data_IF_205448798814
#
_entry.id   IF_205448798814
#
_cell.length_a   1.000
_cell.length_b   1.000
_cell.length_c   1.000
_cell.angle_alpha   90.00
_cell.angle_beta   90.00
_cell.angle_gamma   90.00
#
_symmetry.space_group_name_H-M   'P 1'
#
loop_
_entity.id
_entity.type
_entity.pdbx_description
1 polymer ?
#
# COMPACT_ATOMS: atom_id res chain seq x y z
N UNK A 1 -3.49 2.82 13.37
CA UNK A 1 -2.23 2.23 13.56
C UNK A 1 -0.95 3.29 13.90
N UNK A 2 -0.72 3.60 15.20
CA UNK A 2 1.23 4.25 14.92
C UNK A 2 1.80 3.26 14.03
N UNK A 3 2.61 4.62 12.82
CA UNK A 3 3.63 3.88 11.88
C UNK A 3 4.56 2.72 12.72
N UNK A 4 4.79 3.46 13.51
CA UNK A 4 5.95 2.69 14.32
C UNK A 4 5.40 0.79 14.98
N UNK A 5 3.82 0.74 14.65
CA UNK A 5 3.26 -0.70 15.34
C UNK A 5 3.18 -1.58 13.42
N UNK A 6 3.00 -0.98 12.61
CA UNK A 6 3.14 -1.40 11.13
C UNK A 6 3.67 -2.87 11.03
N UNK A 7 4.81 -2.43 10.89
CA UNK A 7 6.03 -3.48 10.40
C UNK A 7 5.62 -4.94 11.83
N UNK A 8 5.15 -4.75 13.04
CA UNK A 8 4.89 -6.08 13.53
C UNK A 8 3.17 -6.75 13.36
N UNK A 9 2.86 -5.57 12.94
CA UNK A 9 1.06 -5.84 12.37
C UNK A 9 0.93 -6.81 10.92
N UNK A 10 1.99 -6.32 9.76
CA UNK A 10 2.11 -6.55 8.71
C UNK A 10 2.93 -8.06 8.90
N UNK A 11 3.83 -8.34 9.94
CA UNK A 11 4.21 -9.56 10.29
C UNK A 11 3.20 -10.62 10.15
N UNK A 12 2.02 -10.33 11.48
CA UNK A 12 0.91 -11.38 12.00
C UNK A 12 0.23 -11.12 10.78
N UNK A 13 -0.37 -10.42 9.73
CA UNK A 13 -1.01 -10.11 8.38
C UNK A 13 -0.72 -11.27 7.46
N UNK A 14 0.97 -11.17 7.44
CA UNK A 14 1.34 -12.03 6.05
C UNK A 14 1.08 -13.45 6.72
N UNK A 15 0.80 -14.01 7.96
CA UNK A 15 0.89 -15.63 8.14
C UNK A 15 -0.81 -15.85 7.84
N UNK A 16 -1.73 -15.14 7.49
CA UNK A 16 -3.09 -15.32 6.81
C UNK A 16 -3.32 -15.70 5.37
N UNK A 17 -3.62 -16.98 5.09
CA UNK A 17 -3.94 -16.60 3.83
C UNK A 17 -5.65 -16.47 3.44
N UNK A 18 -6.30 -15.66 3.82
CA UNK A 18 -7.06 -15.22 3.81
C UNK A 18 -7.27 -14.35 2.37
N UNK A 19 -7.85 -14.39 1.26
CA UNK A 19 -8.13 -12.99 0.28
C UNK A 19 -7.78 -11.66 0.75
N UNK A 20 -8.84 -11.68 2.55
CA UNK A 20 -9.04 -10.27 2.75
C UNK A 20 -7.58 -9.74 3.08
N UNK A 21 -6.82 -10.56 3.84
CA UNK A 21 -5.15 -10.39 4.17
C UNK A 21 -4.48 -9.39 3.11
N UNK A 22 -4.47 -10.74 1.98
CA UNK A 22 -3.93 -10.14 0.64
C UNK A 22 -4.24 -8.58 0.45
N UNK A 23 -4.95 -8.30 0.36
CA UNK A 23 -6.13 -7.16 -0.11
C UNK A 23 -5.27 -6.40 1.06
N UNK A 24 -5.80 -6.30 2.04
CA UNK A 24 -4.95 -5.18 3.57
C UNK A 24 -3.86 -5.35 3.37
N UNK A 25 -2.67 -6.07 3.17
CA UNK A 25 -1.67 -6.55 2.31
C UNK A 25 -1.00 -5.71 1.45
N UNK A 26 -1.96 -5.50 0.13
CA UNK A 26 -1.61 -4.56 -0.73
C UNK A 26 -1.92 -3.25 -0.30
N UNK A 27 -3.31 -3.26 0.25
CA UNK A 27 -4.18 -1.59 0.71
C UNK A 27 -2.76 -0.83 1.45
N UNK A 28 -1.79 -1.68 2.53
CA UNK A 28 -1.04 -1.13 3.10
C UNK A 28 0.13 -0.67 2.57
N UNK A 29 0.46 -1.50 1.46
CA UNK A 29 1.99 -1.45 0.46
C UNK A 29 1.83 -0.24 -0.26
N UNK A 30 0.71 -0.08 -0.57
CA UNK A 30 0.59 0.76 -1.91
C UNK A 30 -0.06 2.04 -1.34
N UNK A 31 -0.55 2.16 0.03
CA UNK A 31 -0.98 3.45 0.72
C UNK A 31 -2.63 4.05 0.19
N UNK A 32 -2.93 2.64 -0.79
CA UNK A 32 -4.53 3.31 -1.81
C UNK A 32 -5.48 3.67 -0.58
N UNK A 33 -6.34 3.62 -1.55
CA UNK A 33 -8.39 3.47 -0.18
C UNK A 33 -8.70 2.32 -0.89
N UNK A 34 -9.29 2.00 0.70
CA UNK A 34 -9.64 0.31 0.36
C UNK A 34 -10.82 0.55 -1.11
N UNK A 35 -11.97 1.45 -1.33
CA UNK A 35 -12.40 0.92 -2.29
C UNK A 35 -11.47 1.28 -3.74
N UNK A 36 -10.39 1.47 -3.93
CA UNK A 36 -9.61 1.34 -4.84
C UNK A 36 -8.59 0.24 -4.79
N UNK A 37 -8.66 -0.47 -3.70
CA UNK A 37 -7.88 -2.01 -3.84
C UNK A 37 -8.56 -2.85 -3.90
N UNK A 38 -10.06 -2.74 -3.38
CA UNK A 38 -11.36 -3.79 -3.43
C UNK A 38 -11.80 -3.84 -4.94
N UNK A 39 -12.03 -2.42 -5.55
CA UNK A 39 -12.19 -2.30 -7.09
C UNK A 39 -11.47 -2.86 -8.08
N UNK A 40 -9.94 -3.49 -7.44
CA UNK A 40 -8.51 -3.49 -8.65
C UNK A 40 -9.15 -4.59 -9.66
N UNK A 41 -9.11 -4.14 -11.05
CA UNK A 41 -9.21 -5.15 -11.77
C UNK A 41 -7.32 -5.85 -12.01
N UNK A 42 -7.24 -6.83 -12.83
CA UNK A 42 -6.04 -6.93 -13.70
C UNK A 42 -5.75 -6.20 -14.96
N UNK A 43 -6.68 -6.02 -15.44
CA UNK A 43 -6.62 -5.33 -16.52
C UNK A 43 -6.09 -3.50 -16.54
N UNK A 44 -5.71 -3.87 -15.14
CA UNK A 44 -5.20 -2.28 -14.59
C UNK A 44 -3.61 -2.32 -14.34
N UNK A 45 -3.33 -3.34 -13.83
CA UNK A 45 -1.93 -4.16 -13.32
C UNK A 45 -1.11 -4.02 -14.34
N UNK A 46 -0.10 -3.93 -14.49
CA UNK A 46 1.41 -4.17 -15.30
C UNK A 46 2.32 -4.60 -14.38
N UNK A 47 2.97 -6.20 -14.70
CA UNK A 47 3.40 -6.46 -13.28
C UNK A 47 4.99 -6.53 -14.11
N UNK A 48 4.72 -6.33 -14.93
CA UNK A 48 6.34 -6.15 -15.75
C UNK A 48 6.64 -4.64 -15.57
N UNK A 49 6.34 -3.31 -15.66
CA UNK A 49 5.97 -2.57 -15.36
C UNK A 49 6.28 -2.04 -13.67
N UNK A 50 5.43 -2.78 -12.98
CA UNK A 50 5.74 -2.21 -11.50
C UNK A 50 4.86 -1.45 -11.48
N UNK A 51 3.58 -1.27 -11.58
CA UNK A 51 2.61 -0.33 -12.34
C UNK A 51 0.76 -0.09 -12.21
N UNK A 52 0.52 0.09 -11.77
CA UNK A 52 -1.43 -0.56 -11.13
C UNK A 52 -1.80 1.17 -11.20
N UNK A 53 -2.39 1.33 -12.71
CA UNK A 53 -2.87 2.28 -13.12
C UNK A 53 -4.55 2.27 -12.71
N UNK A 54 -5.09 3.39 -11.84
CA UNK A 54 -6.36 3.72 -11.67
C UNK A 54 -7.45 4.47 -12.73
N UNK A 55 -8.29 3.70 -13.06
CA UNK A 55 -8.66 4.63 -14.51
C UNK A 55 -9.57 6.41 -13.81
N UNK A 56 -9.53 7.18 -14.04
CA UNK A 56 -10.31 8.54 -13.52
C UNK A 56 -11.91 8.28 -13.21
N UNK A 57 -12.94 7.25 -13.57
CA UNK A 57 -13.65 7.18 -13.47
C UNK A 57 -13.92 6.53 -11.64
N UNK A 58 -12.78 5.85 -11.43
CA UNK A 58 -12.57 4.72 -10.17
C UNK A 58 -11.82 5.90 -9.20
N UNK A 59 -11.52 6.92 -9.48
CA UNK A 59 -11.01 7.77 -8.73
C UNK A 59 -11.72 9.00 -8.26
N UNK A 60 -11.92 9.53 -6.73
CA UNK A 60 -12.65 10.26 -6.71
C UNK A 60 -12.56 11.96 -6.49
N UNK A 61 -11.40 12.38 -7.08
CA UNK A 61 -10.95 13.17 -7.72
C UNK A 61 -10.96 13.52 -9.39
N UNK A 62 -11.41 12.14 -9.98
CA UNK A 62 -11.74 11.87 -11.36
C UNK A 62 -10.39 12.28 -12.73
N UNK A 63 -9.36 11.99 -11.90
CA UNK A 63 -8.37 11.77 -12.54
C UNK A 63 -7.31 10.74 -12.39
N UNK A 64 -6.40 10.06 -12.97
CA UNK A 64 -5.88 8.66 -13.25
C UNK A 64 -5.17 9.24 -11.89
N UNK A 65 -4.84 7.76 -11.04
CA UNK A 65 -4.06 7.53 -10.72
C UNK A 65 -2.99 6.42 -11.05
N UNK A 66 -1.92 6.79 -10.78
CA UNK A 66 -0.78 5.58 -11.09
C UNK A 66 -0.12 5.25 -10.01
N UNK A 67 0.02 3.99 -9.57
CA UNK A 67 0.31 3.88 -8.06
C UNK A 67 1.84 2.71 -8.39
N UNK A 68 3.20 2.92 -8.08
CA UNK A 68 4.01 2.13 -7.91
C UNK A 68 3.94 1.11 -7.32
N UNK A 69 4.55 -0.16 -8.07
CA UNK A 69 4.17 -1.52 -7.30
C UNK A 69 5.66 -1.36 -6.71
N UNK A 70 5.95 -1.74 -5.46
CA UNK A 70 7.12 -2.07 -4.65
C UNK A 70 7.01 -3.85 -4.91
N UNK A 71 8.44 -4.52 -4.84
CA UNK A 71 8.33 -5.61 -4.85
C UNK A 71 8.18 -6.68 -3.75
N UNK A 72 7.45 -6.27 -2.41
CA UNK A 72 6.18 -7.19 -1.82
C UNK A 72 4.95 -6.60 -2.55
N UNK A 73 4.79 -5.78 -3.12
CA UNK A 73 3.24 -5.29 -3.83
C UNK A 73 2.85 -6.46 -4.93
N UNK A 74 3.79 -6.58 -5.74
CA UNK A 74 3.95 -7.39 -6.96
C UNK A 74 3.95 -9.05 -6.37
N UNK A 75 4.56 -9.02 -5.44
CA UNK A 75 4.79 -10.45 -4.48
C UNK A 75 3.55 -11.02 -4.08
N UNK A 76 2.39 -10.11 -3.57
CA UNK A 76 1.01 -10.29 -2.95
C UNK A 76 0.68 -10.50 -4.67
N UNK A 77 0.36 -9.66 -5.89
CA UNK A 77 -0.21 -9.96 -6.57
C UNK A 77 -0.32 -11.04 -7.32
N UNK A 78 0.97 -11.26 -7.59
CA UNK A 78 1.14 -12.98 -8.60
C UNK A 78 0.94 -13.91 -7.36
N UNK A 79 0.78 -14.11 -5.99
CA UNK A 79 0.53 -14.64 -4.78
C UNK A 79 -1.51 -15.30 -5.45
N UNK A 80 -2.15 -14.32 -6.28
CA UNK A 80 -3.01 -14.27 -6.33
C UNK A 80 -3.51 -14.74 -7.47
N UNK A 81 -4.91 -15.99 -7.33
CA UNK A 81 -4.99 -16.68 -9.12
C UNK A 81 -6.34 -15.40 -9.44
N UNK A 82 -6.21 -15.88 -11.02
CA UNK A 82 -6.70 -14.99 -11.50
C UNK A 82 -7.82 -15.11 -11.67
N UNK A 83 -9.26 -15.31 -10.86
CA UNK A 83 -10.34 -16.20 -11.14
C UNK A 83 -11.36 -15.22 -11.97
N UNK A 84 -11.17 -14.09 -12.03
CA UNK A 84 -12.21 -13.37 -13.16
C UNK A 84 -11.33 -11.73 -13.31
N UNK A 85 -12.11 -10.29 -13.45
CA UNK A 85 -11.57 -9.43 -13.75
C UNK A 85 -10.80 -8.79 -12.47
N UNK A 86 -11.91 -8.59 -11.30
CA UNK A 86 -11.01 -8.18 -9.74
C UNK A 86 -9.75 -8.92 -9.82
N UNK A 87 -9.25 -8.07 -9.03
CA UNK A 87 -7.74 -8.97 -8.38
C UNK A 87 -8.28 -9.23 -7.08
N UNK A 88 -9.25 -8.59 -5.93
CA UNK A 88 -9.89 -9.55 -5.29
C UNK A 88 -11.30 -9.65 -5.52
N UNK A 89 -12.28 -10.60 -6.22
CA UNK A 89 -13.19 -11.10 -6.37
C UNK A 89 -13.76 -11.35 -4.98
N UNK A 90 -15.32 -10.97 -4.98
CA UNK A 90 -16.25 -11.17 -3.98
C UNK A 90 -16.90 -12.48 -4.47
N UNK A 91 -18.34 -12.64 -3.38
CA UNK A 91 -18.57 -13.98 -3.49
C UNK A 91 -19.53 -13.87 -5.04
N UNK A 92 -19.89 -13.19 -5.41
CA UNK A 92 -20.73 -12.53 -6.67
C UNK A 92 -19.56 -12.66 -8.01
N UNK A 93 -19.44 -13.57 -8.99
CA UNK A 93 -18.46 -13.16 -9.96
C UNK A 93 -18.35 -12.12 -10.74
N UNK A 94 -19.52 -11.01 -10.63
CA UNK A 94 -19.40 -10.03 -11.31
C UNK A 94 -19.32 -8.77 -10.19
N UNK A 95 -18.66 -8.91 -8.88
CA UNK A 95 -18.50 -8.15 -7.80
C UNK A 95 -17.00 -8.23 -6.98
N UNK A 96 -16.59 -7.17 -6.78
CA UNK A 96 -15.84 -7.38 -6.05
C UNK A 96 -16.11 -8.04 -4.59
N UNK A 97 -14.95 -8.18 -3.90
CA UNK A 97 -14.68 -7.96 -2.10
C UNK A 97 -15.47 -7.28 -1.49
N UNK A 98 -16.46 -7.15 -0.68
CA UNK A 98 -17.25 -5.87 -0.01
C UNK A 98 -16.39 -5.64 0.87
N UNK A 99 -16.68 -4.28 1.19
CA UNK A 99 -15.64 -3.18 2.10
C UNK A 99 -15.65 -3.77 3.21
N UNK A 100 -16.37 -4.14 4.11
CA UNK A 100 -16.83 -4.60 4.93
C UNK A 100 -15.66 -6.09 5.59
N UNK A 101 -15.01 -6.79 4.14
CA UNK A 101 -14.05 -7.82 4.57
C UNK A 101 -12.78 -7.41 5.39
N UNK A 102 -12.46 -6.28 5.01
CA UNK A 102 -11.14 -5.81 5.45
C UNK A 102 -11.59 -5.49 7.30
N UNK A 103 -12.32 -4.67 7.12
CA UNK A 103 -12.71 -4.49 9.08
C UNK A 103 -13.09 -5.13 9.38
N UNK A 104 -13.55 -6.64 9.02
CA UNK A 104 -13.86 -7.66 9.77
C UNK A 104 -12.41 -8.59 9.68
N UNK A 105 -11.66 -8.26 8.92
CA UNK A 105 -10.31 -9.18 9.40
C UNK A 105 -9.00 -8.10 10.95
N UNK A 106 -9.57 -6.77 10.75
CA UNK A 106 -9.19 -6.21 12.07
C UNK A 106 -9.64 -6.54 13.31
N UNK A 107 -10.93 -6.81 13.39
CA UNK A 107 -11.77 -7.74 14.61
C UNK A 107 -11.04 -8.73 14.53
N UNK A 108 -11.11 -9.73 13.73
CA UNK A 108 -10.58 -10.80 13.99
C UNK A 108 -9.06 -11.23 14.13
N UNK A 109 -8.49 -9.84 14.00
CA UNK A 109 -6.83 -10.04 14.36
C UNK A 109 -6.61 -8.95 15.88
N UNK A 110 -7.93 -8.73 16.23
CA UNK A 110 -8.71 -7.79 17.65
C UNK A 110 -7.25 -7.26 17.57
N UNK A 111 -7.45 -5.94 16.41
CA UNK A 111 -7.54 -4.52 15.98
C UNK A 111 -8.03 -3.61 15.69
N UNK A 112 -9.21 -3.31 16.13
CA UNK A 112 -10.58 -3.18 15.59
C UNK A 112 -10.68 -1.49 16.33
N UNK A 113 -9.65 -0.90 17.15
CA UNK A 113 -9.28 0.14 16.89
C UNK A 113 -9.23 1.08 16.06
N UNK A 114 -8.54 0.46 15.56
CA UNK A 114 -8.12 1.18 13.88
C UNK A 114 -8.76 0.44 12.80
N UNK A 115 -8.81 1.63 11.81
CA UNK A 115 -9.55 1.70 10.30
C UNK A 115 -8.57 1.02 9.39
N UNK A 116 -8.97 0.50 8.45
CA UNK A 116 -8.06 0.56 7.07
C UNK A 116 -7.64 1.73 6.60
N UNK A 117 -8.64 2.91 6.31
CA UNK A 117 -7.92 4.34 6.45
C UNK A 117 -7.10 4.77 7.05
N UNK A 118 -7.06 4.25 8.44
CA UNK A 118 -6.06 4.63 9.12
C UNK A 118 -4.40 4.26 8.92
N UNK A 119 -4.10 3.04 7.89
CA UNK A 119 -2.99 3.23 7.47
C UNK A 119 -2.59 3.80 6.39
N UNK A 120 -3.45 4.75 5.59
CA UNK A 120 -3.12 6.03 4.69
C UNK A 120 -2.28 7.18 6.01
N UNK A 121 -2.87 7.48 7.04
CA UNK A 121 -2.58 8.33 8.35
C UNK A 121 -1.42 7.61 8.45
N UNK A 122 -0.76 6.67 9.04
CA UNK A 122 0.37 5.59 9.22
C UNK A 122 1.58 6.27 8.05
N UNK A 123 1.03 5.85 7.29
CA UNK A 123 2.24 6.09 5.99
C UNK A 123 2.58 7.43 5.85
N UNK A 124 1.65 8.52 6.12
CA UNK A 124 1.74 9.99 5.78
C UNK A 124 2.65 10.21 6.99
N UNK A 125 2.65 9.49 7.68
CA UNK A 125 2.94 10.10 9.33
C UNK A 125 4.70 9.46 9.30
N UNK A 126 4.69 8.53 8.59
CA UNK A 126 6.52 7.99 8.58
C UNK A 126 6.97 8.79 7.25
N UNK A 127 6.09 9.50 6.57
CA UNK A 127 6.75 10.23 5.37
C UNK A 127 7.39 11.18 6.37
N UNK A 128 6.49 11.75 7.01
CA UNK A 128 7.04 12.95 7.91
C UNK A 128 8.16 12.86 9.19
N UNK A 129 8.29 11.85 9.75
CA UNK A 129 8.76 11.45 10.53
C UNK A 129 10.47 10.85 10.63
N UNK A 130 10.40 9.96 9.25
CA UNK A 130 11.06 8.87 9.11
C UNK A 130 12.49 8.95 8.01
N UNK A 131 11.07 9.31 6.84
CA UNK A 131 11.64 9.89 5.63
C UNK A 131 11.79 11.19 5.13
N UNK A 132 12.44 12.24 6.30
CA UNK A 132 12.39 13.56 4.97
C UNK A 132 13.27 13.22 3.89
N UNK A 133 13.64 12.78 3.00
CA UNK A 133 14.46 12.74 2.00
C UNK A 133 13.57 12.84 0.63
N UNK A 134 12.33 12.14 1.13
CA UNK A 134 10.98 12.47 0.39
C UNK A 134 10.65 13.83 0.66
N UNK A 135 10.26 14.81 -0.74
CA UNK A 135 9.63 15.70 -0.63
C UNK A 135 7.74 15.30 0.14
N UNK A 136 7.03 16.52 1.07
CA UNK A 136 5.81 16.20 1.33
C UNK A 136 5.11 16.12 -0.03
N UNK A 137 5.05 16.79 -1.11
CA UNK A 137 4.23 16.72 -2.40
C UNK A 137 4.35 15.16 -2.89
N UNK A 138 6.09 14.35 -2.90
CA UNK A 138 5.79 13.06 -3.50
C UNK A 138 4.47 11.79 -3.10
N UNK A 139 4.55 12.37 -0.92
CA UNK A 139 4.31 12.03 -0.26
C UNK A 139 2.90 12.12 -0.51
N UNK A 140 2.00 12.75 -0.87
CA UNK A 140 0.82 13.71 -1.01
C UNK A 140 -0.07 12.78 -2.40
N UNK A 141 1.44 13.19 -3.04
CA UNK A 141 0.97 12.67 -4.56
C UNK A 141 0.91 10.67 -4.56
N UNK A 142 1.35 10.10 -4.05
CA UNK A 142 1.36 8.54 -3.41
C UNK A 142 -0.23 8.37 -2.76
N UNK A 143 -0.62 9.49 -2.11
CA UNK A 143 -1.79 9.27 -1.43
C UNK A 143 -2.83 9.66 -2.66
N UNK A 144 -2.63 10.32 -3.87
CA UNK A 144 -3.62 11.05 -4.59
C UNK A 144 -4.46 12.28 -4.41
N UNK A 145 -3.58 13.27 -3.32
CA UNK A 145 -4.19 13.96 -2.71
C UNK A 145 -3.52 15.25 -3.68
N UNK A 146 -4.76 16.30 -3.99
CA UNK A 146 -4.14 17.56 -4.42
C UNK A 146 -3.35 18.21 -4.04
N UNK A 147 -1.83 18.14 -4.47
CA UNK A 147 -0.75 19.51 -4.19
C UNK A 147 -0.69 20.59 -4.76
N UNK A 148 -1.17 21.36 -3.97
CA UNK A 148 -0.83 23.38 -4.37
C UNK A 148 -1.66 23.83 -5.17
N UNK A 149 -2.34 24.49 -5.50
CA UNK A 149 -3.46 25.63 -5.32
C UNK A 149 -3.43 25.27 -6.88
N UNK A 150 -4.47 25.41 -7.95
CA UNK A 150 -5.00 25.21 -9.51
C UNK A 150 -4.21 25.46 -10.34
N UNK A 151 -3.04 27.00 -10.17
CA UNK A 151 -1.56 27.37 -10.84
C UNK A 151 -0.75 26.23 -10.43
N UNK A 152 -0.59 25.99 -9.76
CA UNK A 152 0.95 25.46 -9.62
C UNK A 152 0.76 23.74 -9.93
N UNK A 153 -0.63 23.12 -9.99
CA UNK A 153 -0.96 21.97 -10.67
C UNK A 153 -1.05 22.03 -12.21
N UNK A 154 -1.58 23.06 -13.09
CA UNK A 154 -1.16 23.45 -14.84
C UNK A 154 0.39 23.51 -15.09
N UNK A 155 0.98 23.86 -14.08
CA UNK A 155 2.49 23.80 -14.37
C UNK A 155 3.48 22.66 -14.02
N UNK A 156 2.98 21.99 -13.01
CA UNK A 156 3.77 20.49 -12.69
C UNK A 156 3.97 19.62 -14.01
N UNK A 157 5.20 19.20 -14.09
CA UNK A 157 5.69 18.47 -15.25
C UNK A 157 5.65 17.11 -14.50
N UNK A 158 4.58 16.60 -14.40
CA UNK A 158 4.60 15.00 -14.50
C UNK A 158 3.68 14.69 -12.84
N UNK A 159 4.01 13.17 -12.52
CA UNK A 159 2.86 12.79 -11.45
C UNK A 159 3.88 12.18 -9.92
N UNK A 160 5.92 12.56 -10.47
CA UNK A 160 6.78 12.19 -9.71
C UNK A 160 6.63 10.83 -9.80
N UNK A 161 6.80 10.19 -10.61
CA UNK A 161 6.19 8.65 -10.70
C UNK A 161 7.92 7.70 -10.05
N UNK A 162 9.18 8.33 -10.25
CA UNK A 162 9.91 7.88 -10.32
C UNK A 162 10.25 7.72 -8.68
N UNK A 163 10.52 9.26 -8.15
CA UNK A 163 10.61 9.36 -6.68
C UNK A 163 9.74 8.68 -5.72
N UNK A 164 7.88 8.85 -6.67
CA UNK A 164 7.08 7.75 -5.71
C UNK A 164 7.70 6.20 -5.54
N UNK A 165 8.03 5.74 -6.78
CA UNK A 165 8.87 4.59 -7.03
C UNK A 165 9.71 3.97 -5.58
N UNK A 166 10.34 5.15 -5.85
CA UNK A 166 11.41 5.15 -3.97
C UNK A 166 10.66 4.90 -3.25
N UNK A 167 9.83 6.11 -2.93
CA UNK A 167 9.14 6.22 -1.40
C UNK A 167 8.43 5.28 -1.02
N UNK A 168 7.81 4.03 -2.35
CA UNK A 168 6.92 3.34 -1.89
C UNK A 168 7.82 1.88 -1.74
N UNK A 169 9.30 2.12 -2.52
CA UNK A 169 10.08 0.99 -2.14
C UNK A 169 10.15 1.26 -0.78
N UNK A 170 11.01 2.22 -0.22
CA UNK A 170 11.11 2.55 1.21
C UNK A 170 10.11 2.30 2.28
N UNK A 171 8.91 2.44 2.03
CA UNK A 171 7.59 2.19 2.76
C UNK A 171 7.73 0.88 3.08
N UNK A 172 7.48 0.41 1.99
CA UNK A 172 7.59 -1.61 1.78
C UNK A 172 8.79 -2.16 2.68
N UNK A 173 10.04 -1.56 2.88
CA UNK A 173 11.27 -1.82 3.41
C UNK A 173 10.69 -1.99 4.70
N UNK A 174 10.80 -0.56 5.43
CA UNK A 174 9.97 -0.53 6.59
C UNK A 174 9.18 -1.28 6.54
N UNK A 175 7.53 -1.18 6.26
CA UNK A 175 6.27 -2.17 6.97
C UNK A 175 6.83 -4.03 6.90
N UNK A 176 8.14 -4.50 6.01
CA UNK A 176 8.15 -5.59 5.33
C UNK A 176 9.99 -5.71 5.77
N UNK A 177 10.26 -5.59 6.82
CA UNK A 177 11.87 -5.48 6.96
C UNK A 177 11.85 -6.96 6.80
N UNK A 178 12.57 -7.59 6.16
CA UNK A 178 13.41 -8.70 5.53
C UNK A 178 13.34 -9.74 6.95
N UNK A 179 13.33 -10.52 7.73
CA UNK A 179 13.93 -11.46 9.12
C UNK A 179 15.48 -11.09 8.73
N UNK A 180 15.79 -10.50 10.03
CA UNK A 180 17.30 -10.28 10.18
C UNK A 180 18.03 -11.61 9.62
N UNK A 181 18.92 -11.88 9.13
CA UNK A 181 19.50 -12.82 8.69
C UNK A 181 19.33 -13.87 10.22
N UNK A 182 19.14 -15.31 10.55
CA UNK A 182 19.95 -16.12 11.70
C UNK A 182 20.84 -16.52 11.76
N UNK A 183 22.00 -16.14 11.28
CA UNK A 183 23.40 -15.89 11.02
C UNK A 183 23.58 -14.58 11.39
N UNK A 184 23.19 -13.59 11.47
CA UNK A 184 23.65 -12.23 11.76
C UNK A 184 24.02 -12.42 13.37
N UNK A 185 25.93 -13.03 13.35
CA UNK A 185 26.74 -13.04 14.72
C UNK A 185 26.01 -11.55 15.79
N UNK A 186 25.51 -11.39 16.84
CA UNK A 186 26.13 -10.52 17.77
C UNK A 186 26.58 -10.22 18.19
N UNK A 187 27.38 -9.02 17.33
CA UNK A 187 28.52 -8.37 17.61
C UNK A 187 28.80 -7.98 19.66
N UNK A 188 29.26 -9.06 19.77
CA UNK A 188 29.37 -8.36 21.57
C UNK A 188 30.04 -7.15 21.75
N UNK A 189 29.65 -6.08 21.80
CA UNK A 189 29.94 -4.92 22.36
C UNK A 189 31.37 -4.98 23.49
N UNK A 190 32.26 -4.49 23.15
CA UNK A 190 33.34 -4.20 23.86
C UNK A 190 33.32 -2.85 24.76
N UNK A 191 32.85 -2.96 26.07
CA UNK A 191 32.97 -2.07 26.72
C UNK A 191 32.23 -2.23 27.95
N UNK A 192 33.00 -2.97 28.93
CA UNK A 192 32.84 -2.89 30.28
C UNK A 192 33.91 -1.87 31.01
#
# INVERSE_FOLDING_TARGET
MPFTEVPAFMQKLSQRSALAARALELTILTASRTSETLGARWSEVDLDAKLWVIPPDRMKAGKEHRVPLSSPAVAVLQSLERLNDFVFPGFKADKPLSNMTMEMLLRRMEVDQFTVHGFRSSFRDWCGDEAPQFPREVAEQALAHAVGNEVERAYRRGDALEQRRELMAAWADYVRPTPADPNADPKIDPKS
#
